data_IF_456897761426
#
_entry.id   IF_456897761426
#
_cell.length_a   1.000
_cell.length_b   1.000
_cell.length_c   1.000
_cell.angle_alpha   90.00
_cell.angle_beta   90.00
_cell.angle_gamma   90.00
#
_symmetry.space_group_name_H-M   'P 1'
#
loop_
_entity.id
_entity.type
_entity.pdbx_description
1 polymer ?
#
# COMPACT_ATOMS: atom_id res chain seq x y z
N UNK A 1 31.78 -13.69 13.92
CA UNK A 1 30.79 -12.47 14.70
C UNK A 1 29.89 -12.81 13.07
N UNK A 2 28.93 -13.35 13.68
CA UNK A 2 27.38 -13.74 13.14
C UNK A 2 26.92 -11.96 12.47
N UNK A 3 27.56 -12.55 11.13
CA UNK A 3 26.87 -11.29 9.84
C UNK A 3 25.05 -10.96 9.73
N UNK A 4 23.92 -12.12 10.39
CA UNK A 4 23.15 -12.04 10.77
C UNK A 4 22.31 -10.97 11.15
N UNK A 5 21.26 -10.95 9.85
CA UNK A 5 20.19 -9.78 10.33
C UNK A 5 20.18 -8.26 10.21
N UNK A 6 21.42 -7.56 10.47
CA UNK A 6 21.67 -6.04 10.23
C UNK A 6 21.29 -5.25 8.70
N UNK A 7 21.39 -6.09 7.16
CA UNK A 7 21.21 -6.21 6.33
C UNK A 7 19.83 -5.46 5.40
N UNK A 8 19.33 -6.91 5.72
CA UNK A 8 18.39 -7.17 4.85
C UNK A 8 16.76 -6.51 5.48
N UNK A 9 16.16 -6.08 6.12
CA UNK A 9 15.06 -5.78 6.96
C UNK A 9 14.91 -3.97 7.02
N UNK A 10 15.92 -3.37 7.38
CA UNK A 10 15.76 -2.08 7.50
C UNK A 10 14.67 -1.07 7.11
N UNK A 11 14.46 -1.17 5.76
CA UNK A 11 13.30 -0.18 4.72
C UNK A 11 12.50 -1.29 4.16
N UNK A 12 11.67 -2.01 4.80
CA UNK A 12 10.37 -2.86 4.03
C UNK A 12 9.83 -1.86 4.15
N UNK A 13 9.52 -1.27 2.84
CA UNK A 13 8.17 -0.15 2.54
C UNK A 13 6.71 -1.06 2.91
N UNK A 14 6.53 -0.25 4.20
CA UNK A 14 4.71 -0.26 4.89
C UNK A 14 4.09 0.97 4.66
N UNK A 15 2.94 0.41 3.81
CA UNK A 15 1.86 1.33 3.24
C UNK A 15 0.78 0.88 3.80
N UNK A 16 0.19 1.79 4.50
CA UNK A 16 -1.32 1.43 5.66
C UNK A 16 -2.08 2.67 5.13
N UNK A 17 -1.68 3.59 3.85
CA UNK A 17 -3.09 4.16 3.38
C UNK A 17 -1.88 5.05 1.92
N UNK A 18 -3.21 4.82 1.18
CA UNK A 18 -2.98 5.48 -0.41
C UNK A 18 -4.33 6.67 -0.35
N UNK A 19 -3.34 7.89 -0.73
CA UNK A 19 -4.51 8.91 -0.94
C UNK A 19 -4.23 9.17 -2.51
N UNK A 20 -5.62 9.13 -3.02
CA UNK A 20 -4.90 9.38 -4.74
C UNK A 20 -6.35 10.93 -4.62
N UNK A 21 -5.81 11.30 -5.64
CA UNK A 21 -6.42 12.40 -6.24
C UNK A 21 -7.21 12.39 -7.48
N UNK A 22 -9.09 12.60 -6.94
CA UNK A 22 -9.66 11.93 -7.73
C UNK A 22 -10.46 12.80 -9.17
N UNK A 23 -9.35 13.93 -8.82
CA UNK A 23 -9.83 14.81 -10.16
C UNK A 23 -9.18 14.20 -11.48
N UNK A 24 -7.61 12.80 -10.82
CA UNK A 24 -7.02 12.06 -12.25
C UNK A 24 -7.84 11.05 -12.73
N UNK A 25 -8.78 10.92 -12.00
CA UNK A 25 -9.30 9.33 -12.10
C UNK A 25 -10.97 8.90 -12.15
N UNK A 26 -11.61 8.38 -13.05
CA UNK A 26 -12.43 8.22 -13.36
C UNK A 26 -13.00 7.12 -12.17
N UNK A 27 -14.41 6.98 -12.26
CA UNK A 27 -14.88 6.32 -11.02
C UNK A 27 -14.69 4.79 -11.01
N UNK A 28 -14.55 3.99 -12.40
CA UNK A 28 -13.78 2.63 -12.80
C UNK A 28 -12.44 2.29 -11.90
N UNK A 29 -11.73 3.33 -12.29
CA UNK A 29 -10.53 3.44 -12.03
C UNK A 29 -10.13 3.34 -10.65
N UNK A 30 -10.82 4.29 -9.79
CA UNK A 30 -10.78 4.50 -8.60
C UNK A 30 -11.37 2.66 -7.89
N UNK A 31 -12.81 2.13 -8.15
CA UNK A 31 -13.11 0.97 -7.49
C UNK A 31 -12.06 -0.01 -8.00
N UNK A 32 -11.57 0.15 -9.31
CA UNK A 32 -10.20 -0.94 -9.60
C UNK A 32 -9.22 -0.84 -8.39
N UNK A 33 -9.14 0.52 -8.31
CA UNK A 33 -7.62 0.67 -7.16
C UNK A 33 -8.38 0.15 -5.57
N UNK A 34 -9.18 0.87 -4.98
CA UNK A 34 -9.72 -0.28 -4.12
C UNK A 34 -10.38 -1.76 -4.16
N UNK A 35 -10.47 -2.71 -4.80
CA UNK A 35 -10.52 -4.03 -4.99
C UNK A 35 -9.15 -4.29 -4.94
N UNK A 36 -8.19 -3.73 -5.71
CA UNK A 36 -6.69 -4.23 -5.48
C UNK A 36 -6.57 -4.17 -3.98
N UNK A 37 -6.49 -2.81 -3.59
CA UNK A 37 -5.60 -2.91 -2.26
C UNK A 37 -6.08 -3.30 -1.10
N UNK A 38 -7.74 -3.67 -1.42
CA UNK A 38 -8.06 -4.86 -0.43
C UNK A 38 -7.48 -6.18 -0.52
N UNK A 39 -7.48 -6.80 -1.43
CA UNK A 39 -6.27 -7.97 -1.50
C UNK A 39 -5.08 -8.37 -2.16
N UNK A 40 -4.55 -6.85 -1.02
CA UNK A 40 -3.23 -6.72 -1.11
C UNK A 40 -2.42 -7.23 -0.21
N UNK A 41 -1.79 -8.42 0.18
CA UNK A 41 -1.23 -9.42 1.22
C UNK A 41 0.58 -8.32 0.77
N UNK A 42 0.82 -7.81 1.86
CA UNK A 42 1.84 -7.37 2.48
C UNK A 42 2.11 -8.10 3.47
N UNK A 43 4.03 -8.67 3.52
CA UNK A 43 4.46 -9.31 4.41
C UNK A 43 4.22 -9.52 5.84
N UNK A 44 3.47 -8.51 6.28
CA UNK A 44 2.79 -7.82 7.77
C UNK A 44 1.39 -7.97 8.06
N UNK A 45 0.55 -8.52 6.77
CA UNK A 45 -0.91 -8.93 6.81
C UNK A 45 -1.29 -7.82 7.30
N UNK A 46 -0.81 -5.65 6.83
CA UNK A 46 -1.08 -4.52 7.22
C UNK A 46 -2.59 -4.00 5.82
N UNK A 47 -3.80 -4.13 6.40
CA UNK A 47 -4.77 -3.52 5.63
C UNK A 47 -3.92 -1.95 5.06
N UNK A 48 -4.48 -1.87 3.68
CA UNK A 48 -4.10 -0.14 3.24
C UNK A 48 -5.66 0.18 2.69
N UNK A 49 -5.80 1.31 3.54
CA UNK A 49 -6.71 2.21 3.47
C UNK A 49 -6.61 2.77 2.54
N UNK A 50 -7.53 3.05 1.31
CA UNK A 50 -7.79 3.90 0.40
C UNK A 50 -8.63 5.14 0.53
N UNK A 51 -8.01 6.45 0.45
CA UNK A 51 -8.88 7.87 0.35
C UNK A 51 -8.82 8.37 -0.84
N UNK A 52 -10.26 8.74 -1.48
CA UNK A 52 -10.03 10.06 -2.47
C UNK A 52 -10.05 11.23 -1.73
N UNK A 53 -9.47 11.92 -2.28
CA UNK A 53 -9.14 13.34 -1.99
C UNK A 53 -9.54 14.09 -3.84
N UNK A 54 -9.90 15.04 -3.54
CA UNK A 54 -10.69 16.43 -4.19
C UNK A 54 -9.52 17.59 -4.02
#
# INVERSE_FOLDING_TARGET
VNSQQALDDEHEFQVSKLVILGHHFDSKSQREIDEAMKNYNNKKSIPVDVVVRY
#
